data_IF_329557034092
#
_entry.id   IF_329557034092
#
_cell.length_a   1.000
_cell.length_b   1.000
_cell.length_c   1.000
_cell.angle_alpha   90.00
_cell.angle_beta   90.00
_cell.angle_gamma   90.00
#
_symmetry.space_group_name_H-M   'P 1'
#
loop_
_entity.id
_entity.type
_entity.pdbx_description
1 polymer ?
#
# COMPACT_ATOMS: atom_id res chain seq x y z
N UNK A 1 -20.23 9.96 -13.21
CA UNK A 1 -20.17 11.29 -12.79
C UNK A 1 -21.56 11.31 -12.02
N UNK A 2 -22.03 10.05 -11.48
CA UNK A 2 -23.35 9.76 -10.71
C UNK A 2 -22.14 9.63 -9.46
N UNK A 3 -21.12 9.49 -8.95
CA UNK A 3 -21.19 9.24 -7.23
C UNK A 3 -20.10 10.70 -6.59
N UNK A 4 -19.86 11.35 -7.64
CA UNK A 4 -19.74 12.66 -6.56
C UNK A 4 -21.10 13.57 -6.93
N UNK A 5 -21.70 13.39 -7.93
CA UNK A 5 -23.27 13.37 -7.26
C UNK A 5 -24.26 13.48 -6.02
N UNK A 6 -23.61 12.04 -6.11
CA UNK A 6 -24.27 11.82 -4.78
C UNK A 6 -23.91 12.25 -4.08
N UNK A 7 -22.16 12.42 -3.75
CA UNK A 7 -21.44 12.94 -2.25
C UNK A 7 -21.81 14.38 -2.33
N UNK A 8 -21.89 14.99 -3.30
CA UNK A 8 -22.57 16.11 -3.11
C UNK A 8 -23.71 16.65 -2.45
N UNK A 9 -24.41 15.98 -2.97
CA UNK A 9 -26.18 15.62 -2.40
C UNK A 9 -26.04 15.19 -1.12
N UNK A 10 -24.84 14.63 -0.57
CA UNK A 10 -25.00 14.03 0.91
C UNK A 10 -24.66 15.00 1.56
N UNK A 11 -23.67 15.79 1.14
CA UNK A 11 -22.85 16.68 1.91
C UNK A 11 -24.06 18.14 1.72
N UNK A 12 -24.22 18.41 1.00
CA UNK A 12 -25.72 19.55 1.34
C UNK A 12 -26.37 18.89 2.23
N UNK A 13 -27.03 17.73 1.96
CA UNK A 13 -28.18 17.51 2.96
C UNK A 13 -27.83 17.26 4.50
N UNK A 14 -26.77 17.13 4.14
CA UNK A 14 -26.05 16.96 6.01
C UNK A 14 -25.55 18.51 7.18
N UNK A 15 -25.49 19.30 5.42
CA UNK A 15 -25.49 20.73 5.88
C UNK A 15 -26.32 21.54 6.13
N UNK A 16 -27.43 21.15 5.55
CA UNK A 16 -28.75 21.60 5.52
C UNK A 16 -29.44 21.43 6.76
N UNK A 17 -29.33 20.04 7.48
CA UNK A 17 -29.86 19.30 8.35
C UNK A 17 -29.02 18.76 9.58
N UNK A 18 -27.89 19.63 9.83
CA UNK A 18 -26.77 19.32 10.85
C UNK A 18 -27.62 19.48 12.54
N UNK A 19 -28.83 20.00 12.31
CA UNK A 19 -29.05 20.38 13.57
C UNK A 19 -29.82 19.22 13.99
N UNK A 20 -30.42 18.32 13.39
CA UNK A 20 -31.17 17.35 13.36
C UNK A 20 -30.06 15.94 13.72
N UNK A 21 -29.44 16.17 12.77
CA UNK A 21 -28.28 14.65 13.17
C UNK A 21 -27.44 15.14 13.88
N UNK A 22 -27.48 15.93 14.69
CA UNK A 22 -26.64 16.58 15.90
C UNK A 22 -27.05 15.53 16.74
N UNK A 23 -28.28 14.32 17.17
CA UNK A 23 -28.89 13.90 18.15
C UNK A 23 -27.67 12.38 18.04
N UNK A 24 -27.90 11.92 16.57
CA UNK A 24 -27.40 10.72 16.18
C UNK A 24 -26.08 10.36 15.77
N UNK A 25 -25.43 11.67 14.98
CA UNK A 25 -23.97 11.46 15.06
C UNK A 25 -23.14 12.90 15.27
N UNK A 26 -23.24 13.34 16.65
CA UNK A 26 -22.82 14.27 17.11
C UNK A 26 -22.59 15.72 16.52
N UNK A 27 -21.75 16.82 17.13
CA UNK A 27 -22.00 18.01 16.28
C UNK A 27 -21.06 18.07 15.19
N UNK A 28 -21.36 18.03 14.12
CA UNK A 28 -21.08 18.40 12.69
C UNK A 28 -20.65 19.51 12.57
N UNK A 29 -19.67 20.42 12.32
CA UNK A 29 -19.11 21.90 12.02
C UNK A 29 -18.83 21.91 10.49
N UNK A 30 -19.39 23.41 10.35
CA UNK A 30 -19.30 23.51 9.26
C UNK A 30 -17.98 23.21 8.57
N UNK A 31 -17.19 23.59 9.68
CA UNK A 31 -16.08 23.51 8.95
C UNK A 31 -15.25 22.41 8.83
N UNK A 32 -15.63 21.47 9.48
CA UNK A 32 -15.37 20.21 9.17
C UNK A 32 -16.15 19.93 7.68
N UNK A 33 -17.20 19.75 7.66
CA UNK A 33 -18.01 19.40 6.43
C UNK A 33 -17.44 20.35 5.16
N UNK A 34 -17.19 21.64 4.79
CA UNK A 34 -16.07 22.40 3.84
C UNK A 34 -14.84 21.86 4.10
N UNK A 35 -14.58 20.86 4.81
CA UNK A 35 -13.23 20.64 4.91
C UNK A 35 -13.17 18.97 3.71
N UNK A 36 -14.16 18.25 3.68
CA UNK A 36 -14.39 17.45 3.26
C UNK A 36 -14.95 17.80 1.86
N UNK A 37 -15.77 18.49 1.59
CA UNK A 37 -15.98 19.00 0.33
C UNK A 37 -14.61 19.14 -0.78
N UNK A 38 -13.91 20.31 0.03
CA UNK A 38 -12.22 20.75 -0.55
C UNK A 38 -12.17 19.17 -1.18
N UNK A 39 -11.54 18.38 0.31
CA UNK A 39 -11.17 17.52 -0.07
C UNK A 39 -11.27 16.55 -1.65
N UNK A 40 -12.89 16.52 -1.71
CA UNK A 40 -13.70 15.74 -2.29
C UNK A 40 -13.54 16.30 -4.14
N UNK A 41 -13.71 18.17 -3.43
CA UNK A 41 -13.38 18.34 -5.14
C UNK A 41 -12.17 18.56 -5.76
N UNK A 42 -10.99 18.25 -4.53
CA UNK A 42 -9.42 17.98 -5.00
C UNK A 42 -9.44 16.78 -5.75
N UNK A 43 -9.91 15.66 -5.11
CA UNK A 43 -10.20 14.44 -5.54
C UNK A 43 -10.66 14.24 -6.67
N UNK A 44 -11.88 15.25 -7.55
CA UNK A 44 -12.29 15.00 -8.62
C UNK A 44 -11.28 15.45 -9.80
N UNK A 45 -10.51 17.00 -9.42
CA UNK A 45 -9.94 17.56 -10.02
C UNK A 45 -8.28 16.52 -10.31
N UNK A 46 -8.40 15.91 -9.56
CA UNK A 46 -7.36 15.10 -9.98
C UNK A 46 -7.31 13.97 -10.85
N UNK A 47 -9.09 13.57 -11.41
CA UNK A 47 -9.18 12.45 -12.27
C UNK A 47 -10.14 11.51 -11.69
N UNK A 48 -10.71 11.53 -10.12
CA UNK A 48 -11.48 10.74 -9.40
C UNK A 48 -12.50 10.28 -10.17
N UNK A 49 -13.62 11.30 -10.37
CA UNK A 49 -15.03 11.36 -11.44
C UNK A 49 -15.05 10.44 -12.27
N UNK A 50 -13.29 10.02 -13.15
CA UNK A 50 -13.09 9.04 -14.29
C UNK A 50 -12.62 7.59 -13.72
N UNK A 51 -12.24 7.50 -12.27
CA UNK A 51 -11.52 6.65 -11.65
C UNK A 51 -12.32 6.04 -10.46
N UNK A 52 -13.14 6.12 -10.18
CA UNK A 52 -14.46 6.14 -9.10
C UNK A 52 -15.86 5.88 -10.08
N UNK A 53 -16.24 4.76 -10.45
CA UNK A 53 -17.00 4.50 -11.08
C UNK A 53 -17.68 3.16 -11.74
N UNK A 54 -18.76 2.91 -12.42
CA UNK A 54 -18.81 1.45 -13.02
C UNK A 54 -18.48 1.26 -14.26
N UNK A 55 -18.29 0.01 -14.68
CA UNK A 55 -17.83 -0.94 -13.60
C UNK A 55 -17.13 -0.96 -12.15
N UNK A 56 -17.16 -1.65 -10.96
CA UNK A 56 -16.38 -1.24 -9.98
C UNK A 56 -15.46 -2.36 -9.78
N UNK A 57 -14.35 -1.75 -9.46
CA UNK A 57 -13.75 -3.01 -9.23
C UNK A 57 -13.52 -4.08 -8.22
N UNK A 58 -14.10 -5.56 -8.30
CA UNK A 58 -14.00 -6.59 -7.82
C UNK A 58 -12.82 -6.78 -6.96
N UNK A 59 -12.24 -7.17 -5.68
CA UNK A 59 -11.14 -7.66 -5.23
C UNK A 59 -10.93 -9.20 -5.77
N UNK A 60 -12.60 -10.00 -5.93
CA UNK A 60 -12.28 -11.18 -5.92
C UNK A 60 -12.10 -12.09 -7.05
N UNK A 61 -11.90 -10.57 -8.38
CA UNK A 61 -11.70 -11.27 -9.58
C UNK A 61 -9.98 -11.45 -9.68
N UNK A 62 -9.03 -10.93 -8.70
CA UNK A 62 -7.98 -10.74 -8.67
C UNK A 62 -7.50 -12.12 -8.24
N UNK A 63 -8.14 -12.92 -7.55
CA UNK A 63 -7.99 -14.37 -7.14
C UNK A 63 -8.49 -15.88 -8.14
N UNK A 64 -8.91 -15.14 -9.72
CA UNK A 64 -9.46 -16.38 -10.55
C UNK A 64 -7.81 -16.79 -11.44
N UNK A 65 -8.25 -18.08 -11.24
CA UNK A 65 -7.74 -19.12 -12.24
C UNK A 65 -8.00 -18.90 -13.56
N UNK A 66 -7.62 -19.44 -14.24
CA UNK A 66 -7.88 -20.02 -16.08
C UNK A 66 -7.92 -21.41 -15.65
N UNK A 67 -8.54 -21.56 -17.14
CA UNK A 67 -9.09 -23.31 -17.75
C UNK A 67 -7.89 -24.44 -16.80
N UNK A 68 -7.02 -23.73 -16.54
CA UNK A 68 -5.79 -24.80 -16.54
C UNK A 68 -5.30 -24.80 -14.62
N UNK A 69 -5.96 -23.85 -13.96
CA UNK A 69 -5.94 -23.95 -12.60
C UNK A 69 -4.98 -22.84 -12.25
N UNK A 70 -4.16 -22.10 -13.29
CA UNK A 70 -3.23 -21.40 -12.98
C UNK A 70 -4.07 -19.68 -12.88
N UNK A 71 -2.98 -19.37 -11.89
CA UNK A 71 -3.25 -17.52 -11.10
C UNK A 71 -3.56 -17.11 -12.38
N UNK A 72 -4.09 -16.16 -12.69
CA UNK A 72 -4.25 -14.84 -13.18
C UNK A 72 -3.52 -13.96 -12.93
N UNK A 73 -2.38 -13.46 -13.75
CA UNK A 73 -1.82 -12.19 -13.81
C UNK A 73 -1.92 -10.78 -14.18
N UNK A 74 -2.42 -10.12 -12.97
CA UNK A 74 -2.93 -8.33 -13.14
C UNK A 74 -2.11 -7.71 -13.13
N UNK A 75 -2.04 -6.77 -13.86
CA UNK A 75 -0.81 -5.63 -13.81
C UNK A 75 -1.68 -4.15 -13.71
N UNK A 76 -1.60 -3.79 -12.43
CA UNK A 76 -2.13 -2.02 -12.44
C UNK A 76 -0.94 -1.22 -13.32
N UNK A 77 -1.30 -0.64 -14.02
CA UNK A 77 -0.67 0.29 -14.94
C UNK A 77 -1.24 1.85 -13.97
N UNK A 78 0.14 2.15 -12.72
CA UNK A 78 0.33 3.38 -12.14
C UNK A 78 0.88 4.53 -12.63
N UNK A 79 1.19 4.56 -13.69
CA UNK A 79 2.06 5.66 -14.15
C UNK A 79 1.23 6.90 -13.84
N UNK A 80 -0.34 6.90 -14.18
CA UNK A 80 -0.94 8.15 -13.56
C UNK A 80 -1.24 8.38 -12.84
N UNK A 81 -1.36 7.25 -11.97
CA UNK A 81 -2.14 7.41 -10.83
C UNK A 81 -0.81 7.81 -9.66
N UNK A 82 0.25 7.61 -10.29
CA UNK A 82 1.61 7.88 -9.27
C UNK A 82 1.84 9.59 -9.32
N UNK A 83 1.19 10.40 -10.52
CA UNK A 83 1.17 11.28 -10.57
C UNK A 83 -0.09 12.36 -9.76
N UNK A 84 -0.89 11.68 -9.42
CA UNK A 84 -1.60 12.58 -8.47
C UNK A 84 -1.81 11.43 -7.30
N UNK A 85 -0.66 11.91 -6.74
CA UNK A 85 -0.76 11.35 -4.91
C UNK A 85 -2.19 11.21 -4.09
N UNK A 86 -3.00 12.15 -3.88
CA UNK A 86 -4.40 12.08 -3.53
C UNK A 86 -4.93 10.36 -4.02
N UNK A 87 -5.14 10.49 -5.07
CA UNK A 87 -6.08 9.41 -5.75
C UNK A 87 -5.25 7.84 -6.11
N UNK A 88 -3.93 8.08 -5.46
CA UNK A 88 -3.08 7.08 -5.69
C UNK A 88 -3.21 6.43 -4.20
N UNK A 89 -3.30 7.12 -3.07
CA UNK A 89 -3.11 6.88 -1.96
C UNK A 89 -4.70 6.29 -1.12
N UNK A 90 -5.60 6.89 -1.97
CA UNK A 90 -6.98 7.14 -1.49
C UNK A 90 -7.41 5.26 -2.19
N UNK A 91 -7.13 5.32 -3.57
CA UNK A 91 -7.33 3.91 -4.18
C UNK A 91 -6.64 2.38 -3.64
N UNK A 92 -5.31 3.15 -3.12
CA UNK A 92 -4.52 1.64 -2.11
C UNK A 92 -5.12 1.85 -0.36
N UNK A 93 -5.58 2.54 -0.24
CA UNK A 93 -6.40 2.45 0.95
C UNK A 93 -7.60 1.77 1.04
N UNK A 94 -8.52 1.99 -0.40
CA UNK A 94 -9.92 1.32 -0.42
C UNK A 94 -9.33 0.12 -0.38
N UNK A 95 -8.56 -0.40 -1.55
CA UNK A 95 -7.92 -1.79 -2.16
C UNK A 95 -7.67 -2.46 -0.72
N UNK A 96 -6.39 -2.20 0.03
CA UNK A 96 -6.04 -3.02 1.08
C UNK A 96 -7.15 -3.20 1.97
N UNK A 97 -8.04 -2.25 2.20
CA UNK A 97 -9.44 -2.09 3.30
C UNK A 97 -10.13 -3.45 2.58
N UNK A 98 -10.70 -3.25 1.64
CA UNK A 98 -11.67 -4.25 0.66
C UNK A 98 -11.04 -5.96 1.14
N UNK A 99 -9.49 -5.80 0.36
CA UNK A 99 -8.46 -7.14 0.65
C UNK A 99 -8.74 -7.84 2.18
N UNK A 100 -8.71 -6.78 3.03
CA UNK A 100 -8.24 -7.16 4.75
C UNK A 100 -9.87 -7.52 4.87
N UNK A 101 -11.29 -7.02 4.53
CA UNK A 101 -12.61 -6.84 5.26
C UNK A 101 -12.85 -8.45 4.07
N UNK A 102 -12.79 -8.47 2.79
CA UNK A 102 -13.55 -10.01 2.00
C UNK A 102 -12.77 -10.74 2.01
N UNK A 103 -11.71 -10.98 2.54
CA UNK A 103 -10.87 -12.31 2.22
C UNK A 103 -11.06 -12.95 3.86
N UNK A 104 -11.40 -14.43 3.57
CA UNK A 104 -11.60 -15.32 4.84
C UNK A 104 -10.40 -15.42 5.41
N UNK A 105 -9.85 -15.72 7.08
CA UNK A 105 -9.14 -16.21 7.55
C UNK A 105 -8.86 -17.96 6.76
N UNK A 106 -7.51 -18.17 6.51
CA UNK A 106 -7.54 -19.41 6.00
C UNK A 106 -6.54 -19.86 6.64
N UNK A 107 -5.37 -19.45 7.48
CA UNK A 107 -4.74 -19.72 8.32
C UNK A 107 -3.11 -19.67 7.48
N UNK A 108 -2.47 -20.90 7.91
CA UNK A 108 -1.14 -21.08 7.20
C UNK A 108 -0.97 -21.62 5.99
N UNK A 109 -0.97 -21.57 4.69
CA UNK A 109 -1.16 -22.53 3.39
C UNK A 109 0.12 -22.25 3.58
N UNK A 110 0.28 -23.32 2.60
CA UNK A 110 1.31 -23.92 1.84
C UNK A 110 1.91 -22.74 0.41
N UNK A 111 0.62 -21.97 0.40
CA UNK A 111 1.05 -20.86 -1.13
C UNK A 111 0.11 -20.23 -0.72
N UNK A 112 0.25 -18.88 -0.87
CA UNK A 112 -0.85 -17.67 -1.05
C UNK A 112 -1.26 -17.88 -2.12
N UNK A 113 -2.66 -17.63 -2.37
CA UNK A 113 -3.72 -17.37 -2.96
C UNK A 113 -4.07 -16.63 -4.02
N UNK A 114 -3.09 -15.40 -3.46
CA UNK A 114 -3.21 -14.02 -3.71
C UNK A 114 -1.56 -13.60 -3.35
N UNK A 115 -0.85 -12.70 -4.65
CA UNK A 115 0.73 -12.48 -4.46
C UNK A 115 0.49 -10.93 -4.63
N UNK A 116 0.75 -9.69 -4.24
CA UNK A 116 1.24 -8.09 -4.79
C UNK A 116 2.63 -8.06 -4.83
N UNK A 117 2.78 -7.51 -5.87
CA UNK A 117 3.91 -6.79 -5.93
C UNK A 117 3.59 -5.51 -6.09
N UNK A 118 4.19 -4.33 -5.14
CA UNK A 118 4.71 -3.15 -5.00
C UNK A 118 5.86 -2.42 -5.47
N UNK A 119 6.28 -2.29 -6.46
CA UNK A 119 7.21 -2.15 -7.16
C UNK A 119 7.58 -0.50 -6.76
N UNK A 120 8.61 0.32 -6.81
CA UNK A 120 8.70 1.44 -6.51
C UNK A 120 8.27 1.77 -4.83
N UNK A 121 8.56 0.88 -3.81
CA UNK A 121 7.47 0.70 -2.78
C UNK A 121 7.69 2.20 -2.03
N UNK A 122 8.75 3.24 -2.03
CA UNK A 122 8.80 4.23 -1.32
C UNK A 122 7.94 5.03 -1.93
N UNK A 123 6.89 5.02 -2.90
CA UNK A 123 5.67 5.50 -3.48
C UNK A 123 4.36 5.41 -2.29
N UNK A 124 4.40 4.59 -1.96
CA UNK A 124 3.47 4.18 -0.93
C UNK A 124 3.38 4.99 0.30
N UNK A 125 4.93 5.44 0.97
CA UNK A 125 5.17 5.96 2.04
C UNK A 125 5.33 7.37 2.39
N UNK A 126 6.26 7.96 0.55
CA UNK A 126 6.24 9.17 0.45
C UNK A 126 5.31 10.57 0.43
N UNK A 127 4.80 10.92 0.86
CA UNK A 127 3.60 11.78 1.70
C UNK A 127 2.26 11.06 1.94
N UNK A 128 2.56 9.91 2.85
CA UNK A 128 0.90 9.37 2.21
C UNK A 128 0.42 9.42 3.91
N UNK A 129 -1.21 9.89 3.70
CA UNK A 129 -1.20 10.07 5.08
C UNK A 129 -1.23 8.87 6.69
N UNK A 130 -1.34 9.44 7.49
CA UNK A 130 -1.12 8.44 8.71
C UNK A 130 -2.06 7.02 8.65
N UNK A 131 -3.10 7.38 8.18
CA UNK A 131 -4.73 6.81 8.04
C UNK A 131 -3.88 5.35 6.37
N UNK A 132 -3.30 6.20 5.91
CA UNK A 132 -3.04 4.80 4.77
C UNK A 132 -1.75 4.26 5.31
N UNK A 133 -0.76 4.41 5.85
CA UNK A 133 0.53 4.23 6.88
C UNK A 133 0.11 2.87 8.04
N UNK A 134 -1.05 3.45 8.87
CA UNK A 134 -1.30 2.66 9.48
C UNK A 134 -1.99 1.35 8.90
N UNK A 135 -2.69 1.14 8.00
CA UNK A 135 -3.52 0.34 7.30
C UNK A 135 -2.54 -0.73 6.22
N UNK A 136 -1.73 -0.02 5.69
CA UNK A 136 -0.49 -0.92 5.49
C UNK A 136 0.33 -1.81 5.97
N UNK A 137 0.59 -1.18 7.39
CA UNK A 137 1.47 -2.14 8.54
C UNK A 137 0.15 -2.88 9.51
N UNK A 138 -1.13 -2.78 8.99
CA UNK A 138 -2.17 -3.69 9.77
C UNK A 138 -2.16 -4.36 8.71
N UNK A 139 -1.97 -4.54 7.70
CA UNK A 139 -2.51 -5.49 6.50
C UNK A 139 -1.34 -6.39 6.42
N UNK A 140 0.02 -5.72 6.44
CA UNK A 140 1.56 -6.57 6.66
C UNK A 140 1.33 -7.64 7.50
N UNK A 141 1.10 -6.86 8.62
CA UNK A 141 0.63 -7.85 9.46
C UNK A 141 -0.12 -9.10 9.91
N UNK A 142 -1.16 -8.81 8.86
CA UNK A 142 -2.41 -9.83 9.51
C UNK A 142 -2.48 -10.57 8.38
N UNK A 143 -2.02 -9.81 6.93
CA UNK A 143 -3.01 -10.62 5.19
C UNK A 143 -2.48 -11.89 5.52
N UNK A 144 -1.31 -12.62 6.13
CA UNK A 144 -0.66 -13.86 5.39
C UNK A 144 -1.98 -14.81 6.52
N UNK A 145 -2.67 -14.65 7.40
CA UNK A 145 -3.91 -15.17 7.69
C UNK A 145 -4.72 -15.77 6.81
N UNK A 146 -4.85 -14.59 5.65
CA UNK A 146 -5.95 -14.22 4.33
C UNK A 146 -5.40 -15.37 2.78
N UNK A 147 -3.90 -15.92 3.53
CA UNK A 147 -3.46 -16.21 2.36
C UNK A 147 -2.98 -15.68 1.22
N UNK A 148 -2.63 -14.17 1.60
CA UNK A 148 -2.22 -13.30 0.58
C UNK A 148 -0.52 -13.08 1.29
N UNK A 149 0.14 -13.31 0.14
CA UNK A 149 1.72 -12.96 0.01
C UNK A 149 1.98 -11.48 0.01
N UNK A 150 3.03 -10.83 -0.10
CA UNK A 150 2.78 -9.13 -0.32
C UNK A 150 4.86 -9.18 -0.44
N UNK A 151 4.99 -8.27 -1.62
CA UNK A 151 6.34 -8.15 -2.02
C UNK A 151 6.64 -6.53 -1.73
N UNK A 152 7.53 -5.58 -1.27
CA UNK A 152 8.17 -4.21 -1.98
C UNK A 152 9.42 -4.37 -2.27
N UNK A 153 9.12 -3.91 -3.54
CA UNK A 153 10.47 -3.71 -4.44
C UNK A 153 10.93 -1.80 -4.21
N UNK A 154 12.52 -1.63 -3.99
CA UNK A 154 12.60 -0.33 -3.76
C UNK A 154 13.77 -0.46 -4.01
N UNK A 155 14.42 0.86 -4.39
CA UNK A 155 16.01 1.08 -4.74
C UNK A 155 16.59 1.36 -3.44
N UNK A 156 16.25 1.69 -2.28
CA UNK A 156 16.79 1.36 -1.17
C UNK A 156 16.26 1.34 0.43
N UNK A 157 17.04 0.39 0.95
CA UNK A 157 16.41 -0.31 2.17
C UNK A 157 15.72 0.83 3.18
N UNK A 158 16.15 2.10 3.40
CA UNK A 158 15.76 3.15 3.95
C UNK A 158 13.78 3.92 3.72
N UNK A 159 13.46 3.14 2.26
CA UNK A 159 12.43 4.20 1.59
C UNK A 159 11.40 3.32 2.72
N UNK A 160 11.98 2.00 3.24
CA UNK A 160 10.22 1.59 4.27
C UNK A 160 10.53 2.11 5.62
N UNK A 161 9.09 1.95 6.41
CA UNK A 161 9.32 2.44 7.39
C UNK A 161 9.79 1.46 8.36
N UNK A 162 10.18 1.54 9.48
CA UNK A 162 10.55 0.40 10.60
C UNK A 162 9.45 -0.33 10.77
N UNK A 163 8.47 -0.11 11.09
CA UNK A 163 7.56 -0.61 11.46
C UNK A 163 7.15 -1.44 10.41
N UNK A 164 7.01 -0.90 9.16
CA UNK A 164 7.35 -2.55 8.23
C UNK A 164 8.48 -3.28 7.76
N UNK A 165 9.39 -2.81 8.07
CA UNK A 165 10.45 -3.96 7.60
C UNK A 165 10.39 -4.68 8.86
N UNK A 166 10.35 -4.46 10.02
CA UNK A 166 10.31 -5.32 11.31
C UNK A 166 9.44 -6.27 10.91
N UNK A 167 8.31 -6.81 10.31
CA UNK A 167 7.27 -7.38 9.47
C UNK A 167 7.28 -8.25 8.01
N UNK A 168 8.28 -7.84 8.21
CA UNK A 168 8.88 -8.49 6.52
C UNK A 168 10.04 -9.88 6.71
N UNK A 169 9.70 -10.92 7.17
CA UNK A 169 10.38 -12.45 7.28
C UNK A 169 11.36 -12.45 6.43
N UNK A 170 11.30 -12.03 5.15
CA UNK A 170 12.12 -12.62 3.82
C UNK A 170 12.64 -11.04 3.38
N UNK A 171 14.08 -11.60 2.98
CA UNK A 171 14.51 -10.27 2.40
C UNK A 171 15.15 -10.98 1.18
N UNK A 172 15.56 -10.01 -0.01
CA UNK A 172 16.15 -10.48 -1.21
C UNK A 172 17.51 -9.01 -1.36
N UNK A 173 18.13 -8.78 -1.10
CA UNK A 173 19.06 -8.10 -1.20
C UNK A 173 20.27 -7.97 -2.09
N UNK A 174 19.91 -7.03 -2.71
CA UNK A 174 21.18 -7.01 -4.93
C UNK A 174 22.10 -5.74 -3.79
N UNK A 175 23.05 -5.73 -4.85
CA UNK A 175 24.58 -4.99 -4.84
C UNK A 175 23.66 -3.64 -4.42
N UNK A 176 24.16 -2.98 -2.96
CA UNK A 176 24.07 -1.29 -2.76
C UNK A 176 25.54 -0.98 -2.73
N UNK A 177 26.06 0.14 -3.65
CA UNK A 177 27.41 0.61 -3.90
C UNK A 177 27.22 2.07 -2.57
N UNK A 178 28.21 1.63 -1.83
CA UNK A 178 28.35 3.19 -0.69
C UNK A 178 29.08 4.25 -0.96
N UNK A 179 28.80 4.98 -1.77
CA UNK A 179 29.77 6.30 -2.34
C UNK A 179 29.35 7.72 -1.02
N UNK A 180 28.57 7.28 -0.79
CA UNK A 180 27.97 8.79 -0.16
C UNK A 180 27.77 8.41 1.25
N UNK A 181 27.83 9.12 2.40
CA UNK A 181 27.30 8.93 3.89
C UNK A 181 25.85 8.71 4.07
N UNK A 182 24.81 8.84 3.01
CA UNK A 182 23.51 8.34 2.81
C UNK A 182 23.32 6.89 2.45
N UNK A 183 24.92 6.22 1.32
CA UNK A 183 24.52 5.04 1.14
C UNK A 183 25.39 4.07 1.93
N UNK A 184 26.13 4.58 2.60
CA UNK A 184 26.43 3.79 3.99
C UNK A 184 25.67 3.73 5.10
N UNK A 185 24.99 4.16 5.13
CA UNK A 185 23.80 4.27 6.11
C UNK A 185 23.17 3.29 5.38
N UNK A 186 22.44 3.16 4.29
CA UNK A 186 21.48 2.08 3.94
C UNK A 186 21.81 1.12 3.52
N UNK A 187 23.35 1.17 3.59
CA UNK A 187 23.91 -0.29 3.77
C UNK A 187 23.86 -1.16 5.21
N UNK A 188 24.38 -0.11 5.95
CA UNK A 188 24.06 -0.94 7.63
C UNK A 188 22.79 -1.12 7.84
N UNK A 189 21.81 -0.52 7.33
CA UNK A 189 20.30 -0.61 7.90
C UNK A 189 19.94 -1.57 7.12
N UNK A 190 20.58 -2.00 5.69
CA UNK A 190 19.75 -3.53 5.07
C UNK A 190 20.63 -4.28 6.29
N UNK A 191 21.78 -4.56 6.40
CA UNK A 191 22.91 -5.19 7.01
C UNK A 191 22.23 -5.41 8.62
N UNK A 192 21.98 -4.72 8.69
CA UNK A 192 21.31 -4.87 10.61
C UNK A 192 19.78 -5.78 10.74
N UNK A 193 19.34 -6.08 9.30
CA UNK A 193 17.71 -6.37 9.33
C UNK A 193 18.07 -7.74 8.53
N UNK A 194 19.22 -8.20 8.44
CA UNK A 194 19.64 -9.87 8.27
C UNK A 194 19.98 -10.32 9.52
N UNK A 195 19.46 -11.90 8.96
CA UNK A 195 20.33 -13.20 10.03
C UNK A 195 21.72 -12.69 10.08
N UNK A 196 22.24 -12.67 11.40
CA UNK A 196 24.36 -12.69 11.74
C UNK A 196 24.77 -14.23 10.75
N UNK A 197 25.94 -13.84 10.18
CA UNK A 197 25.78 -15.31 9.23
C UNK A 197 27.46 -15.09 10.05
N UNK A 198 27.89 -16.18 10.77
CA UNK A 198 29.52 -16.14 10.77
C UNK A 198 30.33 -16.50 10.36
N UNK A 199 30.07 -16.96 8.63
CA UNK A 199 30.91 -17.05 7.86
C UNK A 199 31.26 -15.76 6.95
N UNK A 200 30.49 -15.01 7.20
CA UNK A 200 30.61 -13.52 6.15
C UNK A 200 30.55 -12.22 6.96
N UNK A 201 30.78 -11.27 6.70
CA UNK A 201 30.00 -10.07 6.89
C UNK A 201 28.82 -9.73 6.09
N UNK A 202 27.96 -9.16 6.07
CA UNK A 202 26.29 -8.84 5.03
C UNK A 202 26.93 -7.28 4.54
N UNK A 203 27.52 -6.33 5.60
CA UNK A 203 27.45 -5.21 5.12
C UNK A 203 28.60 -5.18 4.06
N UNK A 204 29.92 -5.89 4.16
CA UNK A 204 31.04 -6.31 3.17
C UNK A 204 30.32 -6.56 2.28
N UNK A 205 29.66 -7.57 2.46
CA UNK A 205 29.13 -8.71 0.92
C UNK A 205 27.98 -7.77 0.21
N UNK A 206 27.05 -7.15 1.07
CA UNK A 206 26.42 -6.35 0.09
C UNK A 206 26.96 -5.32 -0.91
N UNK A 207 28.30 -5.17 -0.56
CA UNK A 207 28.70 -4.01 -1.33
C UNK A 207 29.55 -4.48 -2.72
N UNK A 208 29.91 -5.62 -2.05
CA UNK A 208 30.64 -6.81 -3.41
C UNK A 208 30.07 -7.38 -4.14
N UNK A 209 28.59 -7.49 -3.98
CA UNK A 209 27.57 -8.36 -5.14
C UNK A 209 28.19 -8.06 -5.98
N UNK A 210 28.20 -8.97 -7.17
CA UNK A 210 27.93 -8.94 -9.11
C UNK A 210 26.39 -8.36 -9.51
N UNK A 211 26.35 -8.12 -10.56
CA UNK A 211 24.96 -7.50 -11.49
C UNK A 211 24.26 -9.10 -11.40
N UNK A 212 23.03 -8.99 -10.82
CA UNK A 212 22.44 -9.95 -10.78
C UNK A 212 22.38 -11.16 -9.51
N UNK A 213 23.78 -10.59 -8.72
CA UNK A 213 23.60 -11.46 -7.26
C UNK A 213 23.08 -10.74 -6.18
N UNK A 214 22.21 -11.88 -4.93
CA UNK A 214 21.71 -11.07 -4.43
C UNK A 214 22.13 -11.82 -3.08
N UNK A 215 21.78 -11.25 -1.84
CA UNK A 215 21.91 -12.18 -0.46
C UNK A 215 20.54 -12.34 0.04
N UNK A 216 20.31 -13.66 0.11
CA UNK A 216 18.98 -13.81 0.92
C UNK A 216 18.80 -14.19 2.17
N UNK A 217 17.62 -13.77 3.25
CA UNK A 217 17.33 -13.87 4.31
C UNK A 217 16.39 -14.05 4.55
N UNK A 218 16.10 -15.22 5.37
CA UNK A 218 14.44 -16.41 5.44
C UNK A 218 14.44 -16.55 6.73
#
# INVERSE_FOLDING_TARGET
SSDVCSSDLMLSYVSEHAAELKADYGNLSPASLGAIQRNLLALADQGGDKFFGEPSLDILDFIQTDSQGRGNINVLAADKLMNTPKLYATFLLWMLSELFEQLPEVGDMDKPKLVFFFDEAHLLFDNASSALQEKIEQVVRLIRSKGVGIYFITQNPLDLPESVLGQLGNRVQHALRAFTPKDQKAVKTAADTFRSNPDFKVDEAITELGVGEALISC
#
